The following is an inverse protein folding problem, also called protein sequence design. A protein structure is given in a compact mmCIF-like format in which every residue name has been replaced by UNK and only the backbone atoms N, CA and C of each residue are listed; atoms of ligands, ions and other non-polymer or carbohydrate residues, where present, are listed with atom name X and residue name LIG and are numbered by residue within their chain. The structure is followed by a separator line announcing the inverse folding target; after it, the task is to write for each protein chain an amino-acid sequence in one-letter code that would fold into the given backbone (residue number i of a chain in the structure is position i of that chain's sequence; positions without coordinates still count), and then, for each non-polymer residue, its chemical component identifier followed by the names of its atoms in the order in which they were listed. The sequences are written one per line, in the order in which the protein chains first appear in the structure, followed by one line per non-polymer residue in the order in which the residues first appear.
data_IF_372863876114
#
_entry.id   IF_372863876114
#
_cell.length_a   1.000
_cell.length_b   1.000
_cell.length_c   1.000
_cell.angle_alpha   90.00
_cell.angle_beta   90.00
_cell.angle_gamma   90.00
#
_symmetry.space_group_name_H-M   'P 1'
#
loop_
_entity.id
_entity.type
_entity.pdbx_description
1 polymer ?
#
# COMPACT_ATOMS: atom_id res chain seq x y z
N UNK A 1 25.28 20.95 1.22
CA UNK A 1 24.03 20.65 0.59
C UNK A 1 23.21 19.72 1.46
N UNK A 2 23.55 19.15 2.22
CA UNK A 2 22.71 18.14 2.84
C UNK A 2 22.20 18.50 3.79
N UNK A 3 22.75 20.20 4.12
CA UNK A 3 21.85 20.43 5.53
C UNK A 3 20.59 21.79 4.82
N UNK A 4 20.83 22.25 3.65
CA UNK A 4 20.35 22.57 2.84
C UNK A 4 18.94 21.97 2.14
N UNK A 5 18.73 20.50 2.03
CA UNK A 5 17.94 19.85 1.84
C UNK A 5 17.16 19.36 2.72
N UNK A 6 18.06 19.26 3.96
CA UNK A 6 17.14 18.64 5.19
C UNK A 6 16.29 20.10 5.63
N UNK A 7 16.56 21.08 5.58
CA UNK A 7 16.01 22.36 5.77
C UNK A 7 14.86 22.71 5.25
N UNK A 8 15.18 22.35 3.61
CA UNK A 8 13.90 22.17 2.75
C UNK A 8 12.97 21.76 3.10
N UNK A 9 12.92 20.23 3.78
CA UNK A 9 12.10 19.06 4.11
C UNK A 9 11.96 18.14 2.74
N UNK A 10 13.10 18.47 1.70
CA UNK A 10 13.20 17.63 0.48
C UNK A 10 14.00 16.11 0.75
N UNK A 11 14.53 16.03 1.86
CA UNK A 11 15.26 14.55 2.36
C UNK A 11 15.24 14.61 3.49
N UNK A 12 14.72 13.05 3.48
CA UNK A 12 14.27 12.09 4.62
C UNK A 12 15.35 12.47 5.76
N UNK A 13 15.87 12.25 6.87
CA UNK A 13 17.10 11.93 7.90
C UNK A 13 18.11 10.86 7.04
N UNK A 14 17.56 9.71 6.40
CA UNK A 14 18.32 8.61 6.19
C UNK A 14 19.06 8.92 4.80
N UNK A 15 18.05 9.97 4.27
CA UNK A 15 19.14 10.74 2.65
C UNK A 15 19.69 11.62 3.15
N UNK A 16 19.69 12.49 4.15
CA UNK A 16 20.50 13.11 4.46
C UNK A 16 21.74 13.04 4.96
N UNK A 17 21.56 11.91 6.02
CA UNK A 17 23.07 11.40 6.32
C UNK A 17 23.85 10.11 5.16
N UNK A 18 23.25 9.59 4.24
CA UNK A 18 23.56 9.16 3.21
C UNK A 18 24.65 10.57 2.16
N UNK A 19 23.90 11.66 1.73
CA UNK A 19 24.34 12.76 1.63
C UNK A 19 25.56 13.10 2.20
N UNK A 20 25.44 13.28 3.17
CA UNK A 20 26.59 13.82 4.52
C UNK A 20 27.67 13.04 4.45
N UNK A 21 27.56 11.80 3.77
CA UNK A 21 28.40 10.83 3.45
C UNK A 21 29.46 10.91 2.75
N UNK A 22 28.64 11.10 1.47
CA UNK A 22 28.81 11.06 0.28
C UNK A 22 29.73 12.55 0.03
N UNK A 23 28.97 13.48 0.65
CA UNK A 23 30.03 15.31 0.69
C UNK A 23 31.46 14.84 1.05
N UNK A 24 31.78 13.99 2.43
CA UNK A 24 32.90 13.66 2.63
C UNK A 24 33.98 12.57 2.20
N UNK A 25 33.54 12.09 1.35
CA UNK A 25 33.50 10.73 0.33
C UNK A 25 34.58 11.45 -1.22
N UNK A 26 33.77 12.60 -1.14
CA UNK A 26 33.58 12.91 -2.94
C UNK A 26 32.75 11.97 -4.04
N UNK A 27 32.04 11.25 -3.16
CA UNK A 27 30.75 10.44 -4.11
C UNK A 27 29.63 10.56 -4.30
N UNK A 28 29.09 11.71 -4.43
CA UNK A 28 27.94 12.18 -4.00
C UNK A 28 26.67 11.51 -5.19
N UNK A 29 27.40 11.17 -6.67
CA UNK A 29 26.48 10.44 -7.66
C UNK A 29 25.96 8.91 -6.91
N UNK A 30 27.20 8.10 -6.85
CA UNK A 30 26.77 6.68 -5.82
C UNK A 30 26.17 7.14 -4.61
N UNK A 31 26.16 7.82 -3.80
CA UNK A 31 25.09 7.97 -3.07
C UNK A 31 23.28 8.83 -3.05
N UNK A 32 23.22 9.16 -3.94
CA UNK A 32 21.68 9.33 -4.68
C UNK A 32 21.17 8.38 -5.21
N UNK A 33 21.94 7.50 -5.80
CA UNK A 33 21.87 6.18 -6.14
C UNK A 33 21.51 5.44 -5.26
N UNK A 34 22.50 5.52 -4.07
CA UNK A 34 21.82 4.70 -3.02
C UNK A 34 20.18 4.73 -2.14
N UNK A 35 19.89 6.53 -2.41
CA UNK A 35 18.88 7.32 -1.99
C UNK A 35 17.55 6.95 -2.78
N UNK A 36 17.86 6.69 -3.98
CA UNK A 36 16.98 6.18 -5.17
C UNK A 36 16.30 4.93 -4.94
N UNK A 37 17.43 3.99 -4.85
CA UNK A 37 17.33 3.04 -4.61
C UNK A 37 16.36 1.97 -2.95
N UNK A 38 17.33 2.73 -2.02
CA UNK A 38 16.30 2.89 -0.83
C UNK A 38 14.37 3.42 -0.86
N UNK A 39 14.20 4.54 -1.31
CA UNK A 39 13.14 4.80 -1.73
C UNK A 39 12.62 3.94 -2.99
N UNK A 40 13.13 3.67 -3.70
CA UNK A 40 12.04 2.35 -4.77
C UNK A 40 11.94 1.26 -3.60
N UNK A 41 12.88 0.65 -3.02
CA UNK A 41 12.54 -0.87 -2.12
C UNK A 41 11.39 -0.33 -1.28
N UNK A 42 11.23 0.95 -0.96
CA UNK A 42 10.10 1.43 0.88
C UNK A 42 8.74 1.21 -0.31
N UNK A 43 8.72 2.14 -1.92
CA UNK A 43 7.97 1.73 -2.51
C UNK A 43 7.06 0.55 -2.79
N UNK A 44 8.32 -0.36 -3.46
CA UNK A 44 8.01 -1.72 -3.55
C UNK A 44 7.40 -2.24 -2.36
N UNK A 45 8.03 -2.40 -1.57
CA UNK A 45 7.54 -2.90 -0.15
C UNK A 45 6.01 -2.80 0.44
N UNK A 46 5.32 -1.83 -0.12
CA UNK A 46 4.09 -0.50 0.19
C UNK A 46 3.05 -1.21 -0.89
N UNK A 47 3.66 -1.28 -1.75
CA UNK A 47 2.82 -2.45 -3.09
C UNK A 47 2.49 -3.73 -2.71
N UNK A 48 4.06 -4.06 -2.08
CA UNK A 48 3.69 -5.49 -1.75
C UNK A 48 2.29 -5.64 -0.84
N UNK A 49 2.28 -4.68 0.26
CA UNK A 49 1.67 -4.91 1.52
C UNK A 49 0.20 -4.59 1.20
N UNK A 50 0.61 -3.44 -0.01
CA UNK A 50 -1.10 -3.05 -0.31
C UNK A 50 -1.88 -3.93 -1.25
N UNK A 51 -1.36 -4.94 -2.18
CA UNK A 51 -1.78 -6.09 -3.02
C UNK A 51 -2.07 -7.05 -2.22
N UNK A 52 -0.94 -7.43 -1.13
CA UNK A 52 -1.47 -8.90 0.08
C UNK A 52 -3.08 -8.32 0.64
N UNK A 53 -3.33 -7.21 1.51
CA UNK A 53 -4.16 -6.62 1.89
C UNK A 53 -5.49 -6.31 1.12
N UNK A 54 -5.38 -6.56 0.02
CA UNK A 54 -6.55 -6.30 -1.27
C UNK A 54 -7.01 -7.26 -1.88
N UNK A 55 -6.00 -8.31 -1.57
CA UNK A 55 -6.48 -9.79 -1.88
C UNK A 55 -8.00 -10.62 -0.47
N UNK A 56 -7.72 -10.70 0.57
CA UNK A 56 -8.64 -10.25 1.21
C UNK A 56 -10.42 -9.73 1.49
N UNK A 57 -9.67 -8.44 1.08
CA UNK A 57 -10.89 -7.27 1.05
C UNK A 57 -11.65 -7.99 -0.19
N UNK A 58 -11.28 -8.11 -1.24
CA UNK A 58 -11.77 -8.97 -2.31
C UNK A 58 -12.64 -10.16 -2.16
N UNK A 59 -12.21 -11.23 -1.74
CA UNK A 59 -12.33 -11.82 -0.80
C UNK A 59 -13.66 -11.82 0.04
N UNK A 60 -13.74 -11.17 0.76
CA UNK A 60 -14.96 -10.34 1.57
C UNK A 60 -16.04 -9.87 1.01
N UNK A 61 -15.90 -8.85 -0.02
CA UNK A 61 -16.76 -8.08 -1.13
C UNK A 61 -17.50 -9.37 -1.74
N UNK A 62 -16.33 -10.52 -2.57
CA UNK A 62 -17.56 -11.61 -2.88
C UNK A 62 -17.92 -12.50 -2.29
N UNK A 63 -17.61 -12.78 -0.81
CA UNK A 63 -18.60 -13.58 -0.10
C UNK A 63 -19.75 -12.63 0.10
N UNK A 64 -19.85 -11.73 0.49
CA UNK A 64 -21.13 -10.74 0.85
C UNK A 64 -21.84 -10.59 -0.26
N UNK A 65 -21.41 -10.49 -1.38
CA UNK A 65 -22.24 -10.13 -2.78
C UNK A 65 -22.63 -11.78 -2.64
N UNK A 66 -22.29 -12.80 -2.79
CA UNK A 66 -23.01 -14.48 -2.72
C UNK A 66 -24.11 -14.35 -1.58
N UNK A 67 -23.45 -14.48 -0.18
CA UNK A 67 -24.29 -14.58 0.70
C UNK A 67 -25.57 -13.44 0.11
N UNK A 68 -25.47 -12.38 -0.10
CA UNK A 68 -26.78 -11.28 -0.11
C UNK A 68 -27.47 -11.89 -1.64
N UNK A 69 -27.02 -12.58 -2.44
CA UNK A 69 -27.17 -13.28 -3.61
C UNK A 69 -28.70 -14.41 -2.79
N UNK A 70 -27.83 -15.14 -2.28
CA UNK A 70 -28.70 -16.15 -1.44
C UNK A 70 -29.86 -16.12 -0.91
N UNK A 71 -29.79 -15.40 0.13
CA UNK A 71 -31.03 -14.22 1.07
C UNK A 71 -32.49 -14.04 0.10
N UNK A 72 -31.57 -12.95 -1.07
CA UNK A 72 -32.93 -12.44 -2.22
C UNK A 72 -33.25 -14.11 -3.28
N UNK A 73 -32.79 -14.94 -2.72
CA UNK A 73 -33.14 -16.36 -3.80
C UNK A 73 -34.32 -17.11 -2.72
N UNK A 74 -33.75 -17.16 -1.61
CA UNK A 74 -34.79 -17.87 -0.34
C UNK A 74 -35.53 -16.85 -0.22
N UNK A 75 -35.57 -15.51 0.40
CA UNK A 75 -36.73 -14.58 0.52
C UNK A 75 -37.70 -14.99 -0.48
N UNK A 76 -37.96 -14.91 -1.70
CA UNK A 76 -39.54 -15.32 -2.57
C UNK A 76 -39.92 -16.67 -2.18
N UNK A 77 -39.26 -17.27 -1.85
CA UNK A 77 -39.07 -19.16 -1.35
C UNK A 77 -40.44 -19.04 -0.19
N UNK A 78 -39.66 -18.18 1.25
CA UNK A 78 -40.53 -17.54 2.18
C UNK A 78 -41.81 -17.37 2.05
N UNK A 79 -41.89 -16.35 0.96
CA UNK A 79 -42.99 -15.45 1.28
C UNK A 79 -44.43 -16.51 0.47
N UNK A 80 -43.83 -17.31 -0.61
CA UNK A 80 -44.92 -17.98 -1.21
C UNK A 80 -45.08 -19.17 0.01
N UNK A 81 -44.14 -19.72 0.71
CA UNK A 81 -44.92 -20.74 1.99
C UNK A 81 -45.68 -20.02 3.23
N UNK A 82 -45.41 -18.81 3.23
CA UNK A 82 -46.23 -17.77 4.57
C UNK A 82 -47.84 -17.76 3.65
N UNK A 83 -47.78 -17.85 2.39
CA UNK A 83 -48.86 -16.97 2.01
C UNK A 83 -50.47 -18.44 1.70
N UNK A 84 -49.67 -19.23 1.54
CA UNK A 84 -50.26 -21.00 1.57
C UNK A 84 -50.96 -20.87 2.48
N UNK A 85 -51.87 -20.40 3.00
CA UNK A 85 -53.05 -20.79 3.78
C UNK A 85 -54.19 -21.14 3.89
#
# INVERSE_FOLDING_TARGET
MSAAMGTAGLATPVAARMMAVGERSGDMGRMLGEIARFHDDEVARFVDWFTRAFEPVLMAVLGVAIGFVVVLMYMPIFELAGNIK
#
